data_IF_447744830231
#
_entry.id   IF_447744830231
#
_cell.length_a   1.000
_cell.length_b   1.000
_cell.length_c   1.000
_cell.angle_alpha   90.00
_cell.angle_beta   90.00
_cell.angle_gamma   90.00
#
_symmetry.space_group_name_H-M   'P 1'
#
loop_
_entity.id
_entity.type
_entity.pdbx_description
1 polymer ?
#
# COMPACT_ATOMS: atom_id res chain seq x y z
N UNK A 1 2.62 13.26 1.66
CA UNK A 1 2.96 13.46 0.73
C UNK A 1 0.92 13.26 -0.20
N UNK A 2 0.74 14.43 -0.40
CA UNK A 2 -1.11 14.99 -1.04
C UNK A 2 -1.00 13.87 -1.94
N UNK A 3 -2.58 13.64 -2.62
CA UNK A 3 -2.63 12.95 -3.95
C UNK A 3 -2.00 13.70 -5.11
N UNK A 4 -2.34 15.18 -5.19
CA UNK A 4 -1.69 16.03 -6.62
C UNK A 4 -0.16 16.01 -6.26
N UNK A 5 0.66 15.56 -5.12
CA UNK A 5 1.77 15.39 -5.05
C UNK A 5 2.42 13.97 -6.08
N UNK A 6 1.21 13.10 -5.38
CA UNK A 6 1.56 11.66 -5.79
C UNK A 6 1.59 11.69 -7.46
N UNK A 7 0.12 12.42 -7.94
CA UNK A 7 -0.21 12.89 -9.00
C UNK A 7 0.89 12.95 -10.15
N UNK A 8 1.96 14.04 -9.35
CA UNK A 8 3.17 14.80 -10.36
C UNK A 8 4.18 13.91 -9.99
N UNK A 9 4.30 12.89 -9.22
CA UNK A 9 5.22 12.08 -9.45
C UNK A 9 5.43 10.87 -10.39
N UNK A 10 3.86 10.67 -10.27
CA UNK A 10 3.54 9.95 -11.46
C UNK A 10 3.71 10.16 -12.81
N UNK A 11 3.59 11.31 -12.88
CA UNK A 11 3.37 12.36 -13.94
C UNK A 11 5.20 12.23 -14.71
N UNK A 12 5.50 12.50 -14.40
CA UNK A 12 7.45 12.44 -13.95
C UNK A 12 7.57 10.82 -14.13
N UNK A 13 7.20 10.01 -13.53
CA UNK A 13 7.83 8.64 -14.02
C UNK A 13 7.22 7.95 -15.21
N UNK A 14 6.53 8.35 -15.74
CA UNK A 14 5.73 7.76 -16.68
C UNK A 14 6.29 8.83 -17.72
N UNK A 15 6.47 9.51 -18.12
CA UNK A 15 7.12 10.74 -18.91
C UNK A 15 8.84 9.94 -19.24
N UNK A 16 9.21 9.59 -17.59
CA UNK A 16 10.25 8.80 -17.87
C UNK A 16 10.44 7.92 -18.75
N UNK A 17 9.74 6.96 -18.68
CA UNK A 17 9.13 5.21 -19.18
C UNK A 17 8.80 5.48 -20.36
N UNK A 18 8.10 6.45 -21.04
CA UNK A 18 7.87 6.79 -22.39
C UNK A 18 8.93 7.15 -22.59
N UNK A 19 10.21 7.59 -22.67
CA UNK A 19 11.27 8.02 -23.27
C UNK A 19 12.56 6.87 -23.25
N UNK A 20 12.70 6.20 -21.90
CA UNK A 20 13.55 5.32 -21.92
C UNK A 20 13.19 4.42 -22.31
N UNK A 21 11.97 3.32 -22.30
CA UNK A 21 11.25 2.36 -22.67
C UNK A 21 9.86 2.14 -23.34
N UNK A 22 10.39 3.07 -24.70
CA UNK A 22 8.91 3.45 -25.53
C UNK A 22 8.11 2.24 -25.83
N UNK A 23 6.66 1.60 -25.62
CA UNK A 23 5.99 0.76 -26.40
C UNK A 23 6.38 1.11 -27.83
N UNK A 24 5.30 0.41 -28.37
CA UNK A 24 4.88 0.04 -29.64
C UNK A 24 4.83 1.97 -30.34
N UNK A 25 5.08 1.78 -31.47
CA UNK A 25 4.95 3.53 -31.70
C UNK A 25 3.50 4.21 -31.73
N UNK A 26 2.71 3.23 -31.84
CA UNK A 26 1.47 3.52 -31.31
C UNK A 26 0.20 3.78 -30.26
N UNK A 27 1.16 3.51 -29.23
CA UNK A 27 1.27 3.76 -27.58
C UNK A 27 1.93 4.18 -27.20
N UNK A 28 1.28 4.58 -25.56
CA UNK A 28 2.13 5.09 -24.63
C UNK A 28 1.24 4.60 -23.42
N UNK A 29 2.79 5.12 -22.63
CA UNK A 29 2.34 4.92 -21.07
C UNK A 29 1.69 5.76 -20.61
N UNK A 30 0.23 6.05 -20.11
CA UNK A 30 -0.44 6.93 -18.90
C UNK A 30 -0.70 6.54 -17.08
N UNK A 31 -0.57 7.85 -16.47
CA UNK A 31 -0.78 7.67 -15.08
C UNK A 31 -2.27 7.12 -15.28
N UNK A 32 -2.50 5.97 -14.58
CA UNK A 32 -3.80 5.30 -13.94
C UNK A 32 -4.57 6.24 -13.02
N UNK A 33 -5.64 5.79 -12.06
CA UNK A 33 -6.23 6.15 -11.40
C UNK A 33 -5.69 6.26 -9.77
N UNK A 34 -4.74 6.93 -8.88
CA UNK A 34 -4.32 6.90 -7.89
C UNK A 34 -4.89 6.18 -6.68
N UNK A 35 -4.29 5.32 -6.45
CA UNK A 35 -5.04 4.41 -5.12
C UNK A 35 -4.48 4.88 -3.97
N UNK A 36 -5.46 5.04 -2.58
CA UNK A 36 -4.33 5.23 -1.70
C UNK A 36 -4.56 4.12 -0.72
N UNK A 37 -2.91 4.15 -0.80
CA UNK A 37 -2.56 2.88 1.01
C UNK A 37 -2.19 3.85 2.17
N UNK A 38 -1.66 3.46 3.39
CA UNK A 38 -1.37 4.20 4.76
C UNK A 38 0.04 4.72 3.94
N UNK A 39 1.04 4.33 3.97
CA UNK A 39 2.46 4.74 3.41
C UNK A 39 2.29 4.98 1.60
N UNK A 40 1.96 4.75 1.08
CA UNK A 40 1.91 4.52 -0.34
C UNK A 40 1.02 5.40 -1.28
N UNK A 41 1.00 5.42 -2.58
CA UNK A 41 0.46 5.85 -3.65
C UNK A 41 0.76 4.87 -4.29
N UNK A 42 -1.09 3.86 -4.83
CA UNK A 42 -0.39 2.93 -5.92
C UNK A 42 -1.02 3.55 -7.13
N UNK A 43 -0.50 3.27 -7.95
CA UNK A 43 -0.66 3.02 -9.49
C UNK A 43 -0.66 2.12 -10.47
N UNK A 44 -1.93 1.49 -11.23
CA UNK A 44 -1.90 0.96 -11.90
C UNK A 44 -1.01 1.27 -13.42
N UNK A 45 -0.25 0.47 -13.93
CA UNK A 45 0.56 0.65 -15.26
C UNK A 45 -0.43 0.62 -16.63
N UNK A 46 -0.79 1.94 -17.12
CA UNK A 46 -1.69 2.33 -17.77
C UNK A 46 -1.21 2.34 -19.14
N UNK A 47 -2.04 1.88 -20.52
CA UNK A 47 -1.47 2.62 -21.59
C UNK A 47 -3.02 2.63 -22.88
N UNK A 48 -2.45 4.04 -23.35
CA UNK A 48 -2.92 4.89 -24.38
C UNK A 48 -2.66 5.05 -26.14
N UNK A 49 -3.50 5.22 -26.81
CA UNK A 49 -3.10 5.20 -28.03
C UNK A 49 -3.00 6.44 -28.49
N UNK A 50 -1.92 6.58 -29.52
CA UNK A 50 -1.37 7.45 -30.10
C UNK A 50 -2.83 8.52 -31.06
N UNK A 51 -2.70 10.17 -30.50
CA UNK A 51 -3.74 10.54 -31.65
C UNK A 51 -3.93 10.58 -32.74
N UNK A 52 -4.80 10.20 -33.56
CA UNK A 52 -4.77 9.96 -35.11
C UNK A 52 -5.05 8.55 -35.75
N UNK A 53 -4.62 7.91 -34.84
CA UNK A 53 -4.56 6.18 -35.26
C UNK A 53 -6.60 5.96 -35.03
N UNK A 54 -7.19 4.96 -36.07
CA UNK A 54 -7.85 4.64 -36.45
C UNK A 54 -8.90 3.94 -34.77
N UNK A 55 -9.55 4.89 -34.35
CA UNK A 55 -9.95 4.45 -32.82
C UNK A 55 -10.38 2.96 -32.90
N UNK A 56 -9.14 2.30 -31.97
CA UNK A 56 -9.49 0.95 -31.78
C UNK A 56 -10.60 1.17 -30.49
N UNK A 57 -11.60 0.80 -30.29
CA UNK A 57 -12.73 1.18 -29.62
C UNK A 57 -12.15 0.08 -28.48
N UNK A 58 -11.22 0.15 -27.94
CA UNK A 58 -11.12 -0.80 -26.51
C UNK A 58 -9.86 -0.17 -25.97
N UNK A 59 -9.96 0.88 -25.05
CA UNK A 59 -10.69 0.81 -23.64
C UNK A 59 -9.27 0.58 -23.00
N UNK A 60 -8.51 0.99 -22.29
CA UNK A 60 -7.24 0.60 -21.59
C UNK A 60 -6.94 -0.92 -21.71
N UNK A 61 -6.31 -1.72 -22.67
CA UNK A 61 -6.40 -2.81 -22.74
C UNK A 61 -5.95 -3.28 -21.62
N UNK A 62 -4.93 -2.86 -20.95
CA UNK A 62 -4.20 -3.41 -19.50
C UNK A 62 -4.67 -2.32 -18.58
N UNK A 63 -5.84 -2.90 -17.70
CA UNK A 63 -5.73 -2.02 -16.47
C UNK A 63 -5.83 -2.90 -15.46
N UNK A 64 -4.89 -3.31 -14.56
CA UNK A 64 -4.80 -4.33 -13.91
C UNK A 64 -3.39 -4.31 -13.24
N UNK A 65 -2.71 -4.48 -12.34
CA UNK A 65 -1.67 -5.33 -12.12
C UNK A 65 -0.66 -5.65 -12.80
N UNK A 66 0.78 -5.46 -13.10
CA UNK A 66 1.66 -5.18 -12.02
C UNK A 66 1.26 -3.45 -12.54
N UNK A 67 2.03 -2.81 -11.44
CA UNK A 67 1.62 -1.30 -11.31
C UNK A 67 3.42 -0.45 -10.68
N UNK A 68 2.87 0.38 -10.33
CA UNK A 68 4.06 1.47 -8.72
C UNK A 68 3.63 1.49 -7.74
N UNK A 69 4.46 1.69 -6.97
CA UNK A 69 4.27 2.59 -5.56
C UNK A 69 4.95 3.83 -5.81
N UNK A 70 4.25 4.89 -4.58
CA UNK A 70 5.06 6.21 -4.21
C UNK A 70 4.62 6.13 -3.13
N UNK A 71 6.05 5.86 -2.34
CA UNK A 71 5.76 6.55 -1.09
C UNK A 71 6.20 7.73 -0.49
N UNK A 72 4.93 7.74 1.01
CA UNK A 72 4.33 9.03 0.66
C UNK A 72 5.71 9.90 1.91
N UNK A 73 6.75 9.34 2.20
CA UNK A 73 7.76 9.64 3.53
C UNK A 73 9.06 9.81 2.16
N UNK A 74 9.65 8.74 1.65
CA UNK A 74 10.90 8.97 0.66
C UNK A 74 10.18 9.95 -0.63
N UNK A 75 9.24 10.00 -1.31
CA UNK A 75 8.92 9.92 -2.63
C UNK A 75 9.59 8.82 -3.82
N UNK A 76 10.10 8.14 -2.97
CA UNK A 76 10.91 6.81 -4.09
C UNK A 76 9.57 6.13 -5.01
N UNK A 77 9.27 6.05 -5.95
CA UNK A 77 8.92 5.56 -6.75
C UNK A 77 9.32 3.96 -6.73
N UNK A 78 8.66 2.47 -6.99
CA UNK A 78 8.93 1.61 -7.10
C UNK A 78 8.08 0.58 -7.91
N UNK A 79 8.68 -0.25 -8.62
CA UNK A 79 7.29 -1.19 -9.78
C UNK A 79 7.37 -2.04 -8.43
N UNK A 80 5.94 -2.76 -9.02
CA UNK A 80 5.29 -3.74 -7.88
C UNK A 80 4.64 -4.85 -8.91
N UNK A 81 5.07 -5.83 -8.58
CA UNK A 81 3.76 -7.51 -9.50
C UNK A 81 2.78 -7.98 -9.03
N UNK A 82 2.30 -8.43 -8.97
CA UNK A 82 1.29 -9.12 -9.17
C UNK A 82 1.21 -9.48 -7.61
N UNK A 83 1.69 -10.29 -7.30
CA UNK A 83 2.46 -11.34 -6.02
C UNK A 83 2.09 -9.93 -4.76
N UNK A 84 3.15 -8.70 -5.30
CA UNK A 84 3.28 -7.66 -4.39
C UNK A 84 1.49 -6.50 -4.35
N UNK A 85 1.42 -6.44 -5.27
CA UNK A 85 -0.09 -6.03 -5.54
C UNK A 85 -1.00 -7.02 -4.40
N UNK A 86 -1.42 -7.96 -4.18
CA UNK A 86 -2.00 -8.57 -3.81
C UNK A 86 -1.69 -8.72 -1.99
N UNK A 87 -0.03 -9.13 -1.99
CA UNK A 87 0.27 -8.76 -0.72
C UNK A 87 0.13 -7.55 0.22
N UNK A 88 0.10 -6.43 -1.01
CA UNK A 88 -0.44 -4.94 -0.18
C UNK A 88 -1.98 -4.91 -0.09
N UNK A 89 -3.02 -5.14 -1.00
CA UNK A 89 -4.32 -5.28 -0.46
C UNK A 89 -4.52 -6.04 0.51
N UNK A 90 -4.09 -7.18 0.82
CA UNK A 90 -4.26 -8.09 2.11
C UNK A 90 -3.45 -7.28 3.60
N UNK A 91 -2.65 -7.00 3.32
CA UNK A 91 -1.79 -5.63 4.04
C UNK A 91 -3.32 -4.94 4.64
N UNK A 92 -3.47 -4.18 3.65
CA UNK A 92 -4.49 -2.64 3.92
C UNK A 92 -5.56 -3.03 4.32
N UNK A 93 -6.04 -4.58 4.09
CA UNK A 93 -7.94 -4.93 4.99
C UNK A 93 -7.41 -5.63 6.52
N UNK A 94 -6.43 -6.17 6.49
CA UNK A 94 -5.92 -6.67 7.93
C UNK A 94 -5.56 -5.21 8.63
N UNK A 95 -5.51 -4.36 8.08
CA UNK A 95 -5.45 -3.28 8.67
C UNK A 95 -5.89 -2.20 9.44
N UNK A 96 -7.51 -1.94 8.25
CA UNK A 96 -8.15 -1.51 8.38
C UNK A 96 -9.60 -2.15 8.92
N UNK A 97 -9.48 -3.24 9.04
CA UNK A 97 -9.97 -4.21 10.00
C UNK A 97 -9.95 -4.32 11.49
N UNK A 98 -8.57 -4.09 11.68
CA UNK A 98 -7.83 -3.52 12.95
C UNK A 98 -8.42 -2.51 13.15
N UNK A 99 -7.72 -1.22 12.68
CA UNK A 99 -8.23 -0.03 12.82
C UNK A 99 -9.89 0.19 13.17
N UNK A 100 -10.59 -0.42 13.01
CA UNK A 100 -12.04 -0.68 13.25
C UNK A 100 -12.60 -1.06 14.77
N UNK A 101 -11.93 -1.92 14.56
CA UNK A 101 -11.98 -2.80 16.01
C UNK A 101 -11.31 -1.94 17.28
N UNK A 102 -10.12 -1.49 17.15
CA UNK A 102 -9.55 -0.40 17.76
C UNK A 102 -9.89 1.20 18.12
N UNK A 103 -11.34 1.37 17.11
CA UNK A 103 -11.92 2.74 17.14
C UNK A 103 -13.05 2.08 18.24
N UNK A 104 -13.55 0.80 18.28
CA UNK A 104 -14.66 0.38 18.55
C UNK A 104 -14.25 -0.37 20.29
N UNK A 105 -12.83 0.16 20.24
CA UNK A 105 -12.57 0.15 21.98
C UNK A 105 -13.26 0.40 23.61
N UNK A 106 -13.49 1.50 23.12
CA UNK A 106 -14.44 1.88 24.30
C UNK A 106 -15.53 0.96 24.71
N UNK A 107 -16.06 0.52 23.42
CA UNK A 107 -17.49 -0.59 23.36
C UNK A 107 -17.46 -2.01 23.75
N UNK A 108 -15.66 -2.34 23.18
CA UNK A 108 -15.53 -4.02 23.44
C UNK A 108 -13.77 -3.79 23.56
N UNK A 109 -13.34 -3.91 24.92
CA UNK A 109 -11.86 -4.06 25.00
C UNK A 109 -11.09 -5.59 24.38
N UNK A 110 -9.83 -5.40 23.45
CA UNK A 110 -9.53 -6.10 22.56
C UNK A 110 -9.00 -7.42 23.15
N UNK A 111 -9.30 -8.32 22.61
CA UNK A 111 -9.50 -10.14 23.23
C UNK A 111 -7.79 -10.30 23.04
N UNK A 112 -7.15 -10.95 23.44
CA UNK A 112 -5.85 -12.07 23.86
C UNK A 112 -6.32 -12.72 22.06
N UNK A 113 -7.73 -13.34 21.98
CA UNK A 113 -6.98 -14.32 20.83
C UNK A 113 -7.27 -13.03 19.60
N UNK A 114 -7.84 -12.27 19.82
CA UNK A 114 -7.66 -10.91 17.88
C UNK A 114 -6.03 -10.81 18.12
N UNK A 115 -4.98 -10.72 19.15
CA UNK A 115 -3.95 -9.83 19.07
C UNK A 115 -3.17 -11.12 18.77
N UNK A 116 -3.65 -12.57 19.22
CA UNK A 116 -2.72 -13.59 18.51
C UNK A 116 -2.95 -13.89 17.43
N UNK A 117 -3.57 -13.24 16.51
CA UNK A 117 -3.81 -13.45 14.87
C UNK A 117 -2.61 -12.55 14.28
N UNK A 118 -2.08 -11.89 15.04
CA UNK A 118 -1.80 -10.83 14.19
C UNK A 118 0.17 -10.43 15.05
N UNK A 119 0.45 -11.18 16.23
CA UNK A 119 1.63 -11.16 17.48
C UNK A 119 1.59 -12.84 17.13
N UNK A 120 3.15 -12.82 17.21
CA UNK A 120 3.75 -14.41 17.04
C UNK A 120 4.20 -14.38 18.86
N UNK A 121 4.40 -13.11 19.65
CA UNK A 121 4.86 -13.50 20.67
C UNK A 121 4.72 -14.91 21.70
N UNK A 122 4.85 -14.87 22.57
CA UNK A 122 5.08 -15.68 23.85
C UNK A 122 3.79 -14.79 24.56
N UNK A 123 2.67 -15.66 24.98
CA UNK A 123 1.42 -15.81 25.97
C UNK A 123 1.42 -14.92 26.96
N UNK A 124 2.81 -14.74 27.89
CA UNK A 124 3.11 -13.98 28.72
C UNK A 124 3.46 -12.24 28.54
N UNK A 125 3.89 -12.16 27.48
CA UNK A 125 4.72 -11.00 26.93
C UNK A 125 3.18 -10.25 25.67
N UNK A 126 2.54 -11.37 25.13
CA UNK A 126 1.33 -10.62 24.84
C UNK A 126 0.07 -10.51 25.76
N UNK A 127 -0.27 -10.78 26.99
CA UNK A 127 -0.82 -10.57 27.96
C UNK A 127 -0.31 -9.26 28.53
N UNK A 128 0.92 -9.16 28.81
CA UNK A 128 1.60 -7.50 28.86
C UNK A 128 1.75 -6.71 28.47
N UNK A 129 1.42 -6.84 27.18
CA UNK A 129 1.65 -6.10 25.98
C UNK A 129 -0.30 -5.16 26.13
N UNK A 130 -1.46 -6.58 26.07
CA UNK A 130 -2.68 -6.18 26.08
C UNK A 130 -2.67 -5.06 27.48
N UNK A 131 -2.14 -5.40 28.47
CA UNK A 131 -2.18 -4.77 29.80
C UNK A 131 -1.93 -3.19 29.45
N UNK A 132 -0.42 -3.09 28.66
CA UNK A 132 0.01 -1.95 28.51
C UNK A 132 -1.12 -0.80 26.99
N UNK A 133 -1.70 -1.58 26.62
CA UNK A 133 -2.77 -1.11 25.82
C UNK A 133 -3.91 -0.67 26.57
N UNK A 134 -4.62 -0.66 27.41
CA UNK A 134 -5.59 -0.08 28.02
C UNK A 134 -5.10 1.42 28.71
N UNK A 135 -3.90 1.63 29.06
CA UNK A 135 -3.29 2.80 29.37
C UNK A 135 -3.80 4.13 28.16
N UNK A 136 -4.51 5.07 28.67
CA UNK A 136 -5.28 5.83 27.67
C UNK A 136 -4.24 6.71 26.31
N UNK A 137 -3.65 7.23 26.65
CA UNK A 137 -3.31 8.06 25.74
C UNK A 137 -2.26 7.95 24.30
N UNK A 138 -2.29 7.03 24.16
CA UNK A 138 -0.81 6.82 23.26
C UNK A 138 -0.35 5.16 22.96
N UNK A 139 -1.85 3.88 23.63
CA UNK A 139 -1.40 3.33 23.29
C UNK A 139 -2.04 2.65 21.64
N UNK A 140 -3.08 3.06 20.78
CA UNK A 140 -3.59 2.80 20.30
C UNK A 140 -2.68 2.79 18.61
N UNK A 141 -2.53 4.45 18.43
CA UNK A 141 -1.46 4.55 17.12
C UNK A 141 0.32 3.70 17.91
N UNK A 142 0.37 3.42 18.53
CA UNK A 142 1.79 2.33 18.84
C UNK A 142 0.89 1.36 18.07
N UNK A 143 0.02 0.83 18.79
CA UNK A 143 -0.40 -0.85 18.58
C UNK A 143 -0.44 -0.90 16.82
N UNK A 144 -1.28 0.25 16.30
CA UNK A 144 -1.48 0.36 14.40
C UNK A 144 0.20 0.30 14.23
N UNK A 145 0.66 0.91 14.43
CA UNK A 145 2.44 1.59 13.88
C UNK A 145 2.91 -0.60 14.46
N UNK A 146 2.92 -0.69 15.40
CA UNK A 146 3.66 -2.21 15.92
C UNK A 146 2.92 -3.30 15.10
N UNK A 147 1.58 -3.25 14.94
CA UNK A 147 0.97 -4.09 13.74
C UNK A 147 1.46 -4.49 12.35
N UNK A 148 1.32 -2.71 11.85
CA UNK A 148 1.73 -2.59 10.98
C UNK A 148 3.47 -3.16 10.74
N UNK A 149 3.98 -3.12 11.42
CA UNK A 149 5.31 -3.69 11.09
C UNK A 149 6.02 -5.12 11.23
N UNK A 150 4.82 -5.68 11.75
CA UNK A 150 4.86 -6.99 12.06
C UNK A 150 4.31 -7.61 10.80
N UNK A 151 2.92 -7.22 10.03
CA UNK A 151 2.33 -7.56 9.23
C UNK A 151 3.02 -7.78 7.52
N UNK A 152 4.10 -6.62 7.49
CA UNK A 152 5.28 -6.08 7.07
C UNK A 152 6.33 -7.25 6.74
N UNK A 153 6.59 -7.41 7.98
CA UNK A 153 7.61 -8.42 8.19
C UNK A 153 7.03 -9.93 7.78
N UNK A 154 6.01 -9.59 8.26
CA UNK A 154 5.43 -11.40 7.88
C UNK A 154 5.11 -11.43 6.13
N UNK A 155 4.82 -10.04 5.23
CA UNK A 155 4.84 -10.22 4.30
C UNK A 155 6.31 -9.68 3.52
N UNK A 156 7.16 -10.48 3.77
CA UNK A 156 8.51 -10.42 3.26
C UNK A 156 8.90 -9.67 2.37
N UNK A 157 8.01 -9.64 1.54
CA UNK A 157 8.43 -8.32 0.02
C UNK A 157 8.23 -7.38 0.54
N UNK A 158 6.90 -6.87 1.64
CA UNK A 158 7.23 -5.69 1.67
C UNK A 158 7.93 -4.95 2.83
N UNK A 159 9.05 -5.44 3.26
CA UNK A 159 10.07 -5.73 3.94
C UNK A 159 11.49 -5.11 2.97
N UNK A 160 11.26 -4.86 2.07
CA UNK A 160 12.22 -4.52 1.01
C UNK A 160 12.25 -2.95 1.29
N UNK A 161 10.72 -2.05 1.30
CA UNK A 161 10.64 -1.19 1.43
C UNK A 161 11.03 -0.63 2.67
N UNK A 162 10.89 -0.97 4.19
CA UNK A 162 11.23 -0.53 5.22
C UNK A 162 12.52 -0.61 5.46
N UNK A 163 13.34 -1.24 4.60
CA UNK A 163 15.17 -1.59 4.92
C UNK A 163 15.68 -0.86 4.76
N UNK A 164 15.18 0.26 4.15
CA UNK A 164 15.98 1.39 3.77
C UNK A 164 15.83 3.12 4.84
N UNK A 165 15.91 2.61 6.03
CA UNK A 165 16.20 3.99 7.12
C UNK A 165 17.24 2.99 8.41
#
# INVERSE_FOLDING_TARGET
>A
MTREEALGAAQRHIAQCNAETPLHPDYYWVVGQPVEYRHWWYFDNCIASRPGLPFAERGMQFAGAPGYVIDKRSQRVQEIGWADFSALRKLQQRLQYFEQRVAERDRQPLMLRELRQYFSMPLPELQAFRRGLEAPEQSVLQLLLLLEQRLIEEDCFLAGFMSEH
#
